data_IF_495695897536
#
_entry.id   IF_495695897536
#
_cell.length_a   1.000
_cell.length_b   1.000
_cell.length_c   1.000
_cell.angle_alpha   90.00
_cell.angle_beta   90.00
_cell.angle_gamma   90.00
#
_symmetry.space_group_name_H-M   'P 1'
#
loop_
_entity.id
_entity.type
_entity.pdbx_description
1 polymer ?
#
# COMPACT_ATOMS: atom_id res chain seq x y z
N UNK A 1 -21.04 14.37 -4.71
CA UNK A 1 -19.71 14.32 -4.77
C UNK A 1 -18.43 14.36 -5.15
N UNK A 2 -17.99 14.51 -5.16
CA UNK A 2 -16.72 14.44 -6.17
C UNK A 2 -16.51 13.58 -6.21
N UNK A 3 -15.98 12.66 -7.65
CA UNK A 3 -15.80 11.88 -7.31
C UNK A 3 -14.17 11.93 -7.67
N UNK A 4 -13.62 11.26 -6.98
CA UNK A 4 -12.17 11.50 -7.46
C UNK A 4 -12.07 11.12 -8.36
N UNK A 5 -11.40 11.43 -10.07
CA UNK A 5 -10.90 10.64 -10.95
C UNK A 5 -9.90 9.82 -10.35
N UNK A 6 -9.69 8.69 -10.75
CA UNK A 6 -8.75 7.40 -10.64
C UNK A 6 -7.15 8.07 -11.20
N UNK A 7 -5.96 7.88 -10.22
CA UNK A 7 -5.20 8.39 -11.03
C UNK A 7 -4.15 6.79 -11.74
N UNK A 8 -3.93 6.91 -13.05
CA UNK A 8 -3.72 6.07 -13.57
C UNK A 8 -2.13 5.99 -13.79
N UNK A 9 -1.42 5.27 -12.81
CA UNK A 9 0.14 5.06 -13.13
C UNK A 9 0.26 3.47 -13.97
N UNK A 10 1.53 3.99 -14.61
CA UNK A 10 2.07 2.61 -15.31
C UNK A 10 3.32 2.42 -14.79
N UNK A 11 3.30 1.10 -14.90
CA UNK A 11 4.72 0.52 -14.70
C UNK A 11 5.41 0.10 -15.67
N UNK A 12 7.23 0.41 -16.30
CA UNK A 12 7.39 0.21 -16.94
C UNK A 12 8.70 -1.48 -16.81
N UNK A 13 8.64 -2.19 -18.45
CA UNK A 13 9.68 -3.16 -17.67
C UNK A 13 10.88 -2.79 -17.03
N UNK A 14 11.75 -2.04 -17.04
CA UNK A 14 12.34 -1.34 -16.21
C UNK A 14 12.16 -0.66 -15.10
N UNK A 15 10.74 -1.05 -14.53
CA UNK A 15 10.00 -1.18 -12.71
C UNK A 15 9.83 0.45 -12.83
N UNK A 16 9.99 1.64 -13.59
CA UNK A 16 9.97 2.68 -13.34
C UNK A 16 8.18 3.05 -13.87
N UNK A 17 7.64 3.84 -12.76
CA UNK A 17 6.57 4.31 -12.22
C UNK A 17 6.27 5.44 -13.46
N UNK A 18 4.91 5.54 -14.00
CA UNK A 18 4.92 6.61 -14.92
C UNK A 18 3.71 7.13 -14.17
N UNK A 19 3.66 8.54 -14.32
CA UNK A 19 2.05 9.11 -14.02
C UNK A 19 1.56 10.07 -14.79
N UNK A 20 0.49 9.11 -15.72
CA UNK A 20 -0.01 10.16 -16.68
C UNK A 20 -0.47 11.37 -16.56
N UNK A 21 -1.07 11.43 -15.38
CA UNK A 21 -1.88 13.02 -15.17
C UNK A 21 -0.47 13.98 -15.35
N UNK A 22 0.26 13.45 -14.30
CA UNK A 22 1.83 14.80 -14.37
C UNK A 22 2.69 14.46 -15.86
N UNK A 23 2.86 13.30 -16.30
CA UNK A 23 3.38 13.17 -17.58
C UNK A 23 4.97 13.01 -17.18
N UNK A 24 4.83 12.36 -16.08
CA UNK A 24 6.60 12.35 -15.11
C UNK A 24 6.58 10.71 -14.66
N UNK A 25 7.92 10.50 -14.78
CA UNK A 25 7.92 9.32 -13.88
C UNK A 25 8.17 9.74 -12.31
N UNK A 26 7.65 8.66 -11.25
CA UNK A 26 7.64 9.13 -10.47
C UNK A 26 8.43 8.25 -9.75
N UNK A 27 8.10 8.00 -8.01
CA UNK A 27 8.78 7.03 -7.19
C UNK A 27 7.58 6.56 -6.45
N UNK A 28 8.61 4.73 -5.72
CA UNK A 28 7.24 4.67 -4.35
C UNK A 28 6.71 6.04 -3.58
N UNK A 29 8.13 6.92 -3.32
CA UNK A 29 7.49 7.39 -2.16
C UNK A 29 6.52 8.83 -2.45
N UNK A 30 6.24 8.99 -3.87
CA UNK A 30 5.51 9.67 -4.90
C UNK A 30 3.72 8.78 -4.34
N UNK A 31 3.99 7.73 -4.74
CA UNK A 31 2.77 6.55 -4.53
C UNK A 31 2.09 6.80 -2.96
N UNK A 32 3.00 7.04 -2.32
CA UNK A 32 2.48 6.83 -0.83
C UNK A 32 2.25 7.94 -0.45
N UNK A 33 2.67 8.98 -0.65
CA UNK A 33 2.39 10.61 -0.66
C UNK A 33 0.40 10.88 -1.78
N UNK A 34 0.50 10.53 -2.81
CA UNK A 34 -0.75 9.85 -3.24
C UNK A 34 -1.77 9.37 -2.43
N UNK A 35 -1.62 8.01 -2.44
CA UNK A 35 -2.44 7.15 -1.57
C UNK A 35 -2.66 8.05 -0.09
N UNK A 36 -1.43 8.47 0.67
CA UNK A 36 -1.54 9.28 2.23
C UNK A 36 -3.01 10.84 1.86
N UNK A 37 -3.11 11.02 0.97
CA UNK A 37 -3.59 12.37 0.41
C UNK A 37 -5.26 11.89 0.21
N UNK A 38 -5.66 10.28 0.09
CA UNK A 38 -6.57 10.44 -0.39
C UNK A 38 -7.11 10.15 -1.78
N UNK A 39 -6.03 9.67 -2.84
CA UNK A 39 -5.88 9.88 -4.40
C UNK A 39 -6.40 8.36 -4.44
N UNK A 40 -7.19 7.74 -5.37
CA UNK A 40 -7.57 6.60 -5.77
C UNK A 40 -6.01 6.29 -7.02
N UNK A 41 -5.46 5.39 -7.39
CA UNK A 41 -4.63 4.84 -7.82
C UNK A 41 -5.15 3.43 -8.35
N UNK A 42 -4.44 3.49 -9.82
CA UNK A 42 -4.74 2.41 -10.14
C UNK A 42 -3.24 2.22 -10.99
N UNK A 43 -2.74 1.27 -10.92
CA UNK A 43 -0.94 0.79 -11.25
C UNK A 43 -1.72 -0.46 -12.34
N UNK A 44 -1.22 -0.05 -13.73
CA UNK A 44 -1.26 -1.19 -14.48
C UNK A 44 0.49 -1.63 -15.09
N UNK A 45 0.70 -2.60 -15.27
CA UNK A 45 1.89 -3.19 -15.92
C UNK A 45 1.63 -2.81 -17.49
N UNK A 46 2.62 -2.40 -18.02
CA UNK A 46 2.78 -1.41 -19.56
C UNK A 46 2.98 -2.77 -20.51
N UNK A 47 3.69 -3.76 -19.79
CA UNK A 47 3.57 -5.35 -20.84
C UNK A 47 2.49 -5.84 -20.84
N UNK A 48 1.57 -6.42 -19.56
CA UNK A 48 0.50 -6.93 -19.62
C UNK A 48 -0.55 -6.92 -19.39
N UNK A 49 -0.72 -5.41 -19.15
CA UNK A 49 -1.49 -4.84 -19.14
C UNK A 49 -2.86 -4.98 -17.83
N UNK A 50 -2.21 -5.75 -16.89
CA UNK A 50 -2.96 -6.68 -15.92
C UNK A 50 -2.91 -5.14 -14.66
N UNK A 51 -3.30 -5.36 -13.82
CA UNK A 51 -3.79 -4.30 -12.58
C UNK A 51 -2.85 -4.78 -11.57
N UNK A 52 -1.69 -4.06 -11.44
CA UNK A 52 -0.33 -4.44 -10.44
C UNK A 52 -0.82 -3.38 -9.01
N UNK A 53 -1.81 -2.69 -8.88
CA UNK A 53 -2.17 -1.92 -8.14
C UNK A 53 -1.60 -2.35 -6.45
N UNK A 54 -1.92 -3.66 -5.82
CA UNK A 54 -2.23 -4.25 -4.91
C UNK A 54 -0.66 -4.43 -4.87
N UNK A 55 0.05 -4.70 -5.66
CA UNK A 55 1.58 -5.04 -5.48
C UNK A 55 2.34 -3.85 -5.56
N UNK A 56 1.53 -2.92 -5.96
CA UNK A 56 3.07 -1.97 -5.81
C UNK A 56 2.73 -0.94 -4.36
N UNK A 57 1.34 -1.16 -4.21
CA UNK A 57 1.51 -0.86 -2.61
C UNK A 57 1.66 -1.74 -1.75
N UNK A 58 1.84 -2.92 -1.72
CA UNK A 58 2.19 -3.99 -1.03
C UNK A 58 4.05 -3.32 -0.95
N UNK A 59 4.58 -3.04 -2.06
CA UNK A 59 5.91 -2.68 -2.34
C UNK A 59 6.21 -0.83 -1.17
N UNK A 60 5.31 -0.26 -1.30
CA UNK A 60 5.60 0.56 -0.35
C UNK A 60 5.53 0.66 0.62
N UNK A 61 4.43 -0.28 1.48
CA UNK A 61 4.68 -1.01 2.88
C UNK A 61 6.14 -1.88 2.85
N UNK A 62 6.28 -2.15 2.34
CA UNK A 62 7.60 -3.01 2.65
C UNK A 62 8.89 -1.46 2.41
N UNK A 63 9.04 -0.73 1.70
CA UNK A 63 9.80 -0.15 2.23
C UNK A 63 10.01 0.76 2.72
N UNK A 64 8.65 1.33 3.48
CA UNK A 64 8.20 2.28 4.79
C UNK A 64 8.88 1.22 5.52
N UNK A 65 8.56 0.01 5.65
CA UNK A 65 8.92 -1.07 7.37
C UNK A 65 10.39 -1.53 7.31
N UNK A 66 11.12 -0.75 6.07
CA UNK A 66 12.61 -1.71 6.53
C UNK A 66 13.55 -0.58 6.00
N UNK A 67 12.90 0.98 6.76
CA UNK A 67 13.23 2.36 6.58
C UNK A 67 13.01 2.48 8.38
N UNK A 68 13.64 3.57 8.85
CA UNK A 68 13.92 3.83 10.56
C UNK A 68 12.49 3.83 11.16
N UNK A 69 11.38 4.08 10.04
CA UNK A 69 9.87 4.09 10.58
C UNK A 69 9.27 3.32 10.32
N UNK A 70 9.70 2.05 10.43
CA UNK A 70 9.00 0.95 10.91
C UNK A 70 7.96 0.95 11.91
N UNK A 71 7.00 0.21 11.48
CA UNK A 71 5.81 0.50 12.45
C UNK A 71 5.03 -0.84 13.10
N UNK A 72 5.11 -1.92 12.02
CA UNK A 72 4.88 -3.74 12.56
C UNK A 72 5.99 -4.53 12.97
N UNK A 73 5.61 -4.87 14.17
CA UNK A 73 6.29 -5.30 15.12
C UNK A 73 6.70 -6.98 14.41
N UNK A 74 8.16 -7.56 14.63
CA UNK A 74 8.11 -8.47 14.59
C UNK A 74 6.95 -9.82 14.41
N UNK A 75 6.50 -10.02 16.35
CA UNK A 75 5.66 -10.60 16.32
C UNK A 75 3.85 -10.55 15.09
N UNK A 76 3.95 -9.37 15.33
CA UNK A 76 2.73 -8.89 14.50
C UNK A 76 2.54 -9.74 12.63
N UNK A 77 4.16 -9.06 12.48
CA UNK A 77 4.51 -9.76 11.30
C UNK A 77 4.30 -11.27 11.14
N UNK A 78 5.00 -12.05 12.03
CA UNK A 78 5.26 -13.05 12.16
C UNK A 78 3.33 -13.74 12.00
N UNK A 79 2.39 -13.16 12.80
CA UNK A 79 1.44 -13.62 12.69
C UNK A 79 0.60 -13.48 11.59
N UNK A 80 0.83 -12.28 11.11
CA UNK A 80 0.04 -12.20 9.64
C UNK A 80 0.75 -12.87 8.56
N UNK A 81 1.48 -13.48 8.13
CA UNK A 81 2.41 -14.64 8.04
C UNK A 81 1.43 -16.12 8.06
N UNK A 82 1.08 -16.24 9.15
CA UNK A 82 0.61 -17.49 9.46
C UNK A 82 -0.33 -17.84 9.59
N UNK A 83 -1.25 -16.40 9.03
CA UNK A 83 -2.62 -16.28 9.10
C UNK A 83 -2.79 -17.03 7.71
N UNK A 84 -2.01 -16.95 6.64
CA UNK A 84 -2.41 -17.07 5.60
C UNK A 84 -1.96 -18.35 5.17
N UNK A 85 -1.59 -19.59 6.30
CA UNK A 85 -2.03 -20.78 6.03
C UNK A 85 -2.98 -21.34 6.06
N UNK A 86 -3.94 -20.89 7.29
CA UNK A 86 -5.22 -21.31 7.84
C UNK A 86 -6.45 -20.57 6.84
N UNK A 87 -6.00 -19.73 6.07
CA UNK A 87 -7.38 -18.54 5.89
C UNK A 87 -7.65 -19.17 4.32
N UNK A 88 -8.92 -18.95 4.41
CA UNK A 88 -9.43 -19.06 3.07
C UNK A 88 -9.44 -17.99 2.39
N UNK A 89 -9.01 -17.91 0.90
CA UNK A 89 -8.98 -16.89 0.25
C UNK A 89 -10.28 -15.81 -0.02
N UNK A 90 -10.23 -14.47 0.47
CA UNK A 90 -11.24 -13.53 -0.06
C UNK A 90 -11.62 -12.87 1.57
N UNK A 91 -12.69 -13.49 1.58
CA UNK A 91 -13.24 -12.29 3.09
C UNK A 91 -12.60 -12.86 4.43
N UNK A 92 -11.06 -13.42 4.12
CA UNK A 92 -10.75 -13.41 5.92
C UNK A 92 -9.75 -12.28 5.84
N UNK A 93 -10.04 -11.00 4.70
CA UNK A 93 -9.06 -10.24 4.50
C UNK A 93 -9.70 -9.60 5.39
N UNK A 94 -10.96 -9.27 5.92
CA UNK A 94 -11.70 -8.02 6.95
C UNK A 94 -11.52 -8.44 7.91
N UNK A 95 -11.04 -9.53 8.53
CA UNK A 95 -10.40 -10.18 10.40
C UNK A 95 -8.95 -9.05 10.10
N UNK A 96 -8.19 -9.12 9.14
CA UNK A 96 -7.29 -9.00 8.67
C UNK A 96 -7.08 -6.96 9.00
N UNK A 97 -7.37 -6.99 8.04
CA UNK A 97 -7.89 -5.16 7.92
C UNK A 97 -8.19 -4.35 9.71
N UNK A 98 -9.23 -5.67 9.80
CA UNK A 98 -9.77 -4.75 11.65
C UNK A 98 -8.21 -4.99 12.26
N UNK A 99 -7.77 -5.66 12.01
CA UNK A 99 -6.74 -5.81 13.17
C UNK A 99 -5.85 -4.36 12.85
N UNK A 100 -5.18 -4.89 11.53
CA UNK A 100 -4.59 -3.91 11.20
C UNK A 100 -4.80 -1.92 11.35
N UNK A 101 -6.05 -1.94 11.28
CA UNK A 101 -7.04 -0.74 11.31
C UNK A 101 -6.42 -0.42 13.54
N UNK A 102 -6.85 -1.35 13.90
CA UNK A 102 -6.59 -1.54 15.43
C UNK A 102 -5.08 -1.46 16.10
N UNK A 103 -4.50 -1.82 15.33
CA UNK A 103 -2.99 -1.50 15.41
C UNK A 103 -2.39 0.00 15.71
N UNK A 104 -3.06 0.21 13.89
CA UNK A 104 -2.07 1.31 13.63
C UNK A 104 -2.87 2.38 14.55
N UNK A 105 -3.91 2.49 14.74
CA UNK A 105 -4.93 3.51 15.66
C UNK A 105 -3.81 3.89 16.91
N UNK A 106 -3.44 2.57 17.50
CA UNK A 106 -3.09 2.47 18.89
C UNK A 106 -1.49 2.95 18.34
N UNK A 107 -0.91 2.68 17.26
CA UNK A 107 0.51 3.06 17.14
C UNK A 107 -0.05 4.82 16.75
N UNK A 108 -0.77 5.14 16.55
CA UNK A 108 -0.47 6.71 16.37
C UNK A 108 -0.88 6.96 17.27
N UNK A 109 -1.54 7.07 18.10
CA UNK A 109 -1.89 7.41 19.67
C UNK A 109 -0.70 7.19 20.63
N UNK A 110 -0.28 6.28 20.35
CA UNK A 110 0.97 6.17 21.00
C UNK A 110 2.35 6.89 20.44
N UNK A 111 2.16 7.72 19.43
CA UNK A 111 3.07 8.65 18.94
C UNK A 111 2.32 10.02 19.15
N UNK A 112 1.53 10.20 20.01
CA UNK A 112 1.23 11.43 20.44
C UNK A 112 2.10 11.80 21.19
N UNK A 113 2.76 13.13 21.65
CA UNK A 113 3.45 13.40 22.38
C UNK A 113 2.65 14.14 23.36
N UNK A 114 1.09 14.12 23.57
CA UNK A 114 0.59 14.91 24.69
C UNK A 114 0.88 14.20 25.51
#
# INVERSE_FOLDING_TARGET
MLMSETRVIKKYPNRRLYDTVLSRYITLQDVRDLVSGQIDIKVTDQRSGQDITRAVMLQVIAEQELSDSARLSKPFLARLIGSYRTSAPGPTSVALEQCLDQYLAGVTRSADPS
#
